data_IF_566284314439
#
_entry.id   IF_566284314439
#
_cell.length_a   1.000
_cell.length_b   1.000
_cell.length_c   1.000
_cell.angle_alpha   90.00
_cell.angle_beta   90.00
_cell.angle_gamma   90.00
#
_symmetry.space_group_name_H-M   'P 1'
#
loop_
_entity.id
_entity.type
_entity.pdbx_description
1 polymer ?
#
# COMPACT_ATOMS: atom_id res chain seq x y z
N UNK A 1 0.52 5.00 -18.91
CA UNK A 1 0.56 3.34 -18.19
C UNK A 1 -0.67 2.82 -18.91
N UNK A 2 -0.32 1.62 -19.91
CA UNK A 2 -1.56 1.42 -20.67
C UNK A 2 -1.84 -0.24 -19.78
N UNK A 3 -3.08 -0.60 -20.59
CA UNK A 3 -3.31 -2.26 -19.98
C UNK A 3 -2.49 -3.07 -20.48
N UNK A 4 -2.25 -3.26 -21.55
CA UNK A 4 -0.92 -4.35 -22.28
C UNK A 4 -0.02 -4.52 -20.94
N UNK A 5 0.74 -3.07 -21.06
CA UNK A 5 2.09 -2.88 -20.40
C UNK A 5 1.51 -3.54 -18.51
N UNK A 6 0.52 -3.23 -17.91
CA UNK A 6 -0.29 -4.01 -16.45
C UNK A 6 -0.16 -5.48 -16.64
N UNK A 7 -0.72 -5.83 -17.79
CA UNK A 7 -0.63 -7.60 -18.19
C UNK A 7 0.73 -7.75 -18.07
N UNK A 8 1.96 -7.40 -18.91
CA UNK A 8 3.02 -7.57 -19.23
C UNK A 8 3.97 -7.67 -17.67
N UNK A 9 3.86 -6.46 -16.96
CA UNK A 9 4.30 -6.51 -15.72
C UNK A 9 3.15 -7.25 -14.70
N UNK A 10 2.40 -7.73 -14.43
CA UNK A 10 2.05 -8.62 -13.89
C UNK A 10 2.54 -10.08 -14.14
N UNK A 11 2.27 -10.56 -15.19
CA UNK A 11 3.52 -11.44 -15.60
C UNK A 11 4.79 -11.48 -14.93
N UNK A 12 5.53 -10.79 -15.15
CA UNK A 12 6.57 -10.28 -14.95
C UNK A 12 7.00 -11.06 -13.47
N UNK A 13 5.92 -9.83 -12.25
CA UNK A 13 6.40 -9.45 -11.26
C UNK A 13 5.43 -10.51 -10.21
N UNK A 14 4.54 -10.79 -10.62
CA UNK A 14 3.40 -11.96 -10.23
C UNK A 14 4.09 -13.06 -9.33
N UNK A 15 5.39 -13.86 -9.67
CA UNK A 15 6.00 -14.78 -8.86
C UNK A 15 6.61 -14.13 -7.68
N UNK A 16 6.71 -12.86 -7.62
CA UNK A 16 7.41 -12.18 -6.58
C UNK A 16 7.14 -11.35 -5.45
N UNK A 17 6.14 -11.52 -5.52
CA UNK A 17 4.97 -10.35 -5.15
C UNK A 17 3.76 -10.98 -4.20
N UNK A 18 3.15 -10.14 -3.06
CA UNK A 18 2.35 -10.79 -2.48
C UNK A 18 0.80 -9.64 -2.79
N UNK A 19 0.96 -8.31 -3.78
CA UNK A 19 -0.01 -7.49 -3.69
C UNK A 19 0.81 -6.28 -4.60
N UNK A 20 -0.51 -6.16 -5.64
CA UNK A 20 0.00 -5.22 -6.61
C UNK A 20 -0.51 -3.56 -5.80
N UNK A 21 -0.05 -2.80 -6.48
CA UNK A 21 -0.34 -1.18 -5.75
C UNK A 21 -0.60 -0.95 -7.37
N UNK A 22 -1.43 -0.43 -7.05
CA UNK A 22 -2.34 0.65 -8.38
C UNK A 22 -2.38 2.32 -8.13
N UNK A 23 -2.64 2.78 -9.27
CA UNK A 23 -3.66 4.25 -9.41
C UNK A 23 -4.13 3.75 -10.39
N UNK A 24 -5.31 3.87 -10.55
CA UNK A 24 -6.30 3.33 -11.70
C UNK A 24 -6.72 4.51 -12.39
N UNK A 25 -6.40 5.47 -12.15
CA UNK A 25 -6.68 6.66 -12.43
C UNK A 25 -5.10 6.81 -13.68
N UNK A 26 -4.45 6.78 -13.68
CA UNK A 26 -3.18 7.03 -14.02
C UNK A 26 -3.12 6.38 -15.22
N UNK A 27 -3.90 5.10 -15.20
CA UNK A 27 -3.80 3.94 -16.70
C UNK A 27 -4.62 5.41 -17.96
N UNK A 28 -3.38 4.87 -19.15
CA UNK A 28 -4.29 6.03 -20.11
C UNK A 28 -5.06 5.05 -21.05
N UNK A 29 -5.75 3.74 -20.96
CA UNK A 29 -6.81 3.40 -22.29
C UNK A 29 -7.45 2.59 -21.12
N UNK A 30 -7.55 2.96 -20.24
CA UNK A 30 -8.58 2.26 -18.96
C UNK A 30 -9.88 2.36 -19.65
N UNK A 31 -10.50 0.82 -19.51
CA UNK A 31 -11.63 0.32 -19.81
C UNK A 31 -12.45 -0.10 -18.42
N UNK A 32 -13.60 -0.31 -18.35
CA UNK A 32 -13.89 -1.24 -17.07
C UNK A 32 -13.75 -2.55 -17.34
N UNK A 33 -13.96 -3.03 -18.19
CA UNK A 33 -14.20 -4.77 -19.07
C UNK A 33 -12.18 -4.87 -19.00
N UNK A 34 -11.06 -3.90 -19.68
CA UNK A 34 -10.31 -4.45 -19.56
C UNK A 34 -9.34 -4.41 -17.99
N UNK A 35 -9.76 -3.26 -17.06
CA UNK A 35 -9.87 -3.03 -15.55
C UNK A 35 -10.45 -4.97 -14.90
N UNK A 36 -11.44 -5.01 -15.21
CA UNK A 36 -11.64 -6.36 -14.84
C UNK A 36 -11.07 -7.53 -15.04
N UNK A 37 -10.98 -7.82 -16.16
CA UNK A 37 -9.74 -8.55 -16.42
C UNK A 37 -8.76 -8.92 -15.52
N UNK A 38 -8.11 -7.58 -15.63
CA UNK A 38 -7.04 -7.57 -15.46
C UNK A 38 -6.89 -7.75 -13.65
N UNK A 39 -7.96 -7.21 -13.58
CA UNK A 39 -7.98 -7.77 -11.62
C UNK A 39 -8.41 -9.29 -11.55
N UNK A 40 -8.83 -10.08 -12.34
CA UNK A 40 -9.51 -11.71 -11.99
C UNK A 40 -7.85 -11.93 -12.35
N UNK A 41 -7.31 -11.85 -13.23
CA UNK A 41 -5.87 -12.41 -13.59
C UNK A 41 -5.05 -12.08 -12.25
N UNK A 42 -4.66 -10.79 -11.81
CA UNK A 42 -4.10 -10.76 -10.83
C UNK A 42 -4.72 -11.83 -9.39
N UNK A 43 -6.11 -12.23 -9.16
CA UNK A 43 -6.79 -12.85 -8.79
C UNK A 43 -6.06 -14.09 -8.56
N UNK A 44 -6.05 -14.52 -10.08
CA UNK A 44 -6.06 -16.11 -10.35
C UNK A 44 -4.29 -16.01 -10.10
N UNK A 45 -3.30 -15.58 -10.28
CA UNK A 45 -2.33 -15.36 -9.59
C UNK A 45 -2.07 -15.46 -7.89
N UNK A 46 -3.30 -15.54 -7.48
CA UNK A 46 -2.87 -15.12 -5.53
C UNK A 46 -2.75 -13.98 -5.00
N UNK A 47 -2.43 -13.21 -6.31
CA UNK A 47 -2.49 -11.57 -5.56
C UNK A 47 -3.48 -10.58 -4.68
N UNK A 48 -3.01 -9.64 -3.58
CA UNK A 48 -4.24 -8.33 -3.57
C UNK A 48 -3.77 -7.90 -4.18
N UNK A 49 -5.04 -7.20 -4.31
CA UNK A 49 -4.64 -5.65 -5.53
C UNK A 49 -5.41 -4.19 -4.23
N UNK A 50 -4.15 -3.51 -4.12
CA UNK A 50 -4.25 -2.47 -3.40
C UNK A 50 -4.77 -1.21 -4.50
N UNK A 51 -5.46 -0.19 -3.68
CA UNK A 51 -5.81 0.91 -4.71
C UNK A 51 -5.01 2.06 -3.44
N UNK A 52 -4.05 2.83 -4.33
CA UNK A 52 -3.54 3.99 -3.53
C UNK A 52 -4.14 5.17 -3.49
N UNK A 53 -5.35 5.48 -3.00
CA UNK A 53 -5.86 6.59 -3.26
C UNK A 53 -6.15 7.42 -2.78
N UNK A 54 -5.34 7.21 -1.31
CA UNK A 54 -5.40 8.45 -0.16
C UNK A 54 -6.63 8.89 -0.10
N UNK A 55 -7.35 8.26 0.28
CA UNK A 55 -8.94 8.99 0.67
C UNK A 55 -8.79 9.84 2.02
N UNK A 56 -9.65 10.94 1.95
CA UNK A 56 -9.34 12.10 2.94
C UNK A 56 -10.65 12.69 3.39
N UNK A 57 -11.54 12.22 2.65
CA UNK A 57 -12.91 13.29 3.08
C UNK A 57 -13.65 12.51 4.24
N UNK A 58 -14.37 12.88 4.62
CA UNK A 58 -15.68 12.06 5.55
C UNK A 58 -16.14 11.11 5.06
N UNK A 59 -16.74 10.18 5.92
CA UNK A 59 -17.05 8.70 5.61
C UNK A 59 -18.10 8.66 4.22
N UNK A 60 -19.04 9.35 4.37
CA UNK A 60 -20.04 9.64 3.13
C UNK A 60 -19.09 10.21 1.98
N UNK A 61 -18.58 10.22 2.26
CA UNK A 61 -17.80 11.08 0.41
C UNK A 61 -17.06 10.13 -0.14
N UNK A 62 -16.31 9.33 1.18
CA UNK A 62 -15.29 8.47 1.11
C UNK A 62 -15.93 7.56 0.35
N UNK A 63 -16.70 6.87 0.84
CA UNK A 63 -17.97 5.30 0.08
C UNK A 63 -18.29 5.53 -1.40
N UNK A 64 -18.81 7.39 -1.48
CA UNK A 64 -19.47 7.85 -2.55
C UNK A 64 -18.00 7.47 -3.84
N UNK A 65 -17.32 7.99 -3.70
CA UNK A 65 -15.49 8.49 -4.23
C UNK A 65 -14.99 6.27 -4.81
N UNK A 66 -15.60 5.80 -3.81
CA UNK A 66 -15.38 4.06 -3.71
C UNK A 66 -16.13 3.68 -4.85
N UNK A 67 -17.39 4.32 -5.17
CA UNK A 67 -18.49 3.87 -6.09
C UNK A 67 -18.35 4.74 -7.48
N UNK A 68 -17.40 5.76 -7.67
CA UNK A 68 -17.21 6.62 -8.41
C UNK A 68 -17.02 5.95 -9.70
N UNK A 69 -16.35 6.74 -11.00
CA UNK A 69 -16.32 5.59 -12.37
C UNK A 69 -15.14 4.69 -12.30
N UNK A 70 -14.23 4.55 -11.53
CA UNK A 70 -13.46 3.28 -11.45
C UNK A 70 -14.38 2.28 -10.80
N UNK A 71 -14.91 2.17 -10.05
CA UNK A 71 -16.12 1.57 -8.57
C UNK A 71 -15.18 0.72 -8.18
N UNK A 72 -14.49 1.57 -7.12
CA UNK A 72 -12.66 0.58 -6.52
C UNK A 72 -13.41 -0.30 -5.76
N UNK A 73 -14.41 0.13 -5.00
CA UNK A 73 -15.09 -1.11 -4.27
C UNK A 73 -15.41 -2.42 -4.81
N UNK A 74 -15.51 -2.38 -5.99
CA UNK A 74 -16.08 -3.82 -7.06
C UNK A 74 -14.93 -4.70 -6.86
N UNK A 75 -13.61 -4.33 -6.99
CA UNK A 75 -12.57 -4.89 -7.51
C UNK A 75 -10.80 -4.29 -5.95
N UNK A 76 -10.93 -3.65 -5.49
CA UNK A 76 -10.08 -3.55 -5.09
C UNK A 76 -9.66 -4.05 -3.41
N UNK A 77 -8.78 -4.75 -2.54
CA UNK A 77 -8.88 -5.96 -1.85
C UNK A 77 -9.05 -4.96 -0.59
N UNK A 78 -7.60 -3.78 -0.51
CA UNK A 78 -7.36 -2.78 0.56
C UNK A 78 -7.44 -1.30 -0.40
N UNK A 79 -7.64 -0.45 0.13
CA UNK A 79 -7.62 1.13 -0.11
C UNK A 79 -6.41 1.67 1.25
N UNK A 80 -5.82 2.52 0.63
CA UNK A 80 -5.41 3.52 1.26
C UNK A 80 -6.15 4.63 1.70
N UNK A 81 -5.85 5.25 3.31
CA UNK A 81 -6.88 6.31 3.44
C UNK A 81 -5.87 7.62 4.81
N UNK A 82 -6.16 8.66 4.74
CA UNK A 82 -5.88 9.26 5.83
C UNK A 82 -6.81 9.44 6.73
N UNK A 83 -6.42 9.53 7.93
CA UNK A 83 -7.45 9.95 9.12
C UNK A 83 -7.74 11.76 9.42
N UNK A 84 -7.37 12.22 8.73
CA UNK A 84 -7.50 13.57 9.09
C UNK A 84 -8.96 14.16 8.99
N UNK A 85 -9.98 13.16 8.35
CA UNK A 85 -11.23 13.61 8.73
C UNK A 85 -12.11 12.74 9.37
N UNK A 86 -11.34 12.40 10.57
CA UNK A 86 -12.31 11.76 11.48
C UNK A 86 -12.18 10.01 11.00
N UNK A 87 -12.30 9.22 12.40
CA UNK A 87 -12.45 7.79 11.89
C UNK A 87 -13.44 7.22 11.07
N UNK A 88 -14.86 8.06 10.87
CA UNK A 88 -15.91 7.82 10.16
C UNK A 88 -15.12 7.24 8.80
N UNK A 89 -14.53 7.74 8.39
CA UNK A 89 -14.12 7.34 7.07
C UNK A 89 -13.83 6.17 6.68
N UNK A 90 -13.00 5.56 8.20
CA UNK A 90 -13.28 3.50 7.71
C UNK A 90 -14.68 2.73 7.33
N UNK A 91 -15.47 3.15 8.33
CA UNK A 91 -16.79 3.01 8.23
C UNK A 91 -17.30 3.55 6.91
N UNK A 92 -17.04 4.12 6.42
CA UNK A 92 -17.47 4.96 5.41
C UNK A 92 -16.76 4.58 3.74
N UNK A 93 -16.03 3.85 3.79
CA UNK A 93 -15.26 2.88 3.14
C UNK A 93 -15.34 1.03 3.06
N UNK A 94 -15.97 0.71 4.21
CA UNK A 94 -15.97 -0.59 4.73
C UNK A 94 -17.66 -0.76 4.15
N UNK A 95 -18.68 0.24 4.32
CA UNK A 95 -19.72 0.50 3.88
C UNK A 95 -19.68 0.12 2.74
N UNK A 96 -18.54 0.70 1.61
CA UNK A 96 -18.20 0.97 0.14
C UNK A 96 -18.77 -0.41 -1.00
N UNK A 97 -17.62 -1.10 0.54
CA UNK A 97 -17.55 -2.80 0.07
C UNK A 97 -18.57 -3.47 0.30
N UNK A 98 -19.50 -3.30 1.59
CA UNK A 98 -20.62 -3.81 1.51
C UNK A 98 -21.91 -3.43 0.64
N UNK A 99 -21.79 -2.43 -0.03
CA UNK A 99 -22.72 -1.91 -0.71
C UNK A 99 -22.69 -3.27 -2.16
N UNK A 100 -21.35 -3.91 -2.29
CA UNK A 100 -21.54 -4.82 -3.33
C UNK A 100 -21.30 -6.36 -3.01
N UNK A 101 -21.50 -6.65 -1.53
CA UNK A 101 -21.33 -8.12 -1.14
C UNK A 101 -19.78 -8.43 -0.88
N UNK A 102 -18.71 -7.46 -1.04
CA UNK A 102 -17.40 -7.80 -0.54
C UNK A 102 -17.27 -7.40 0.43
N UNK A 103 -15.76 -7.39 0.84
CA UNK A 103 -14.94 -7.42 2.17
C UNK A 103 -13.89 -6.55 1.47
N UNK A 104 -13.22 -5.63 2.65
CA UNK A 104 -11.66 -5.48 1.81
C UNK A 104 -11.19 -4.46 3.05
N UNK A 105 -9.97 -3.96 3.41
CA UNK A 105 -9.24 -3.07 4.35
C UNK A 105 -8.45 -2.07 3.65
N UNK A 106 -8.43 -0.96 5.43
CA UNK A 106 -7.91 0.12 5.05
C UNK A 106 -6.36 0.01 5.35
N UNK A 107 -5.82 0.45 4.89
CA UNK A 107 -4.48 1.27 5.22
C UNK A 107 -4.13 2.60 5.57
N UNK A 108 -4.17 2.61 6.85
CA UNK A 108 -4.06 4.05 7.60
C UNK A 108 -2.95 4.48 6.79
N UNK A 109 -2.92 5.77 6.82
CA UNK A 109 -1.21 6.49 6.85
C UNK A 109 -0.72 7.14 7.61
N UNK A 110 -0.21 6.40 8.69
CA UNK A 110 0.57 6.37 10.20
C UNK A 110 1.61 7.72 9.44
N UNK A 111 2.32 7.49 8.63
CA UNK A 111 3.55 8.16 8.17
C UNK A 111 3.83 8.04 7.02
N UNK A 112 4.40 8.78 6.52
CA UNK A 112 4.83 9.22 4.94
C UNK A 112 6.61 9.57 4.64
N UNK A 113 6.91 9.00 3.95
CA UNK A 113 8.26 9.00 2.93
C UNK A 113 8.75 10.25 2.49
N UNK A 114 8.02 11.25 1.96
CA UNK A 114 7.91 12.61 1.12
C UNK A 114 8.79 13.95 2.53
N UNK A 115 9.81 13.96 1.87
CA UNK A 115 10.11 15.27 3.04
C UNK A 115 8.82 16.53 2.29
N UNK A 116 8.93 17.17 3.85
CA UNK A 116 8.42 17.69 4.34
C UNK A 116 6.66 17.60 4.05
N UNK A 117 6.16 16.49 4.02
CA UNK A 117 4.69 16.09 4.52
C UNK A 117 4.78 16.53 6.19
N UNK A 118 3.41 16.73 6.25
CA UNK A 118 2.86 17.72 7.63
C UNK A 118 2.59 16.71 8.96
N UNK A 119 2.43 14.78 8.74
CA UNK A 119 2.31 14.28 9.51
C UNK A 119 4.15 14.07 10.63
N UNK A 120 2.67 14.34 11.93
CA UNK A 120 4.13 14.28 13.06
C UNK A 120 3.23 13.67 13.75
N UNK A 121 4.24 13.40 14.97
CA UNK A 121 3.73 11.82 16.06
C UNK A 121 2.53 11.93 16.73
N UNK A 122 2.21 13.29 17.09
CA UNK A 122 0.87 13.46 17.57
C UNK A 122 -0.27 12.78 16.62
N UNK A 123 -0.52 13.36 15.45
CA UNK A 123 -1.42 12.48 14.41
C UNK A 123 -1.28 11.22 14.16
N UNK A 124 0.56 10.53 14.18
CA UNK A 124 1.09 8.89 14.11
C UNK A 124 0.18 8.46 15.10
N UNK A 125 0.37 9.03 16.92
CA UNK A 125 -0.35 8.43 17.67
C UNK A 125 -1.76 7.97 17.03
N UNK A 126 -2.76 9.64 17.31
CA UNK A 126 -3.90 9.06 16.88
C UNK A 126 -4.45 8.34 15.93
N UNK A 127 -3.61 7.91 14.84
CA UNK A 127 -4.11 7.16 13.40
C UNK A 127 -3.85 5.57 14.09
N UNK A 128 -3.00 5.20 14.80
CA UNK A 128 -2.49 4.03 15.60
C UNK A 128 -3.75 3.90 16.59
N UNK A 129 -3.84 4.64 17.70
CA UNK A 129 -5.12 4.39 18.33
C UNK A 129 -6.29 4.22 17.80
N UNK A 130 -6.91 5.12 16.89
CA UNK A 130 -7.70 4.69 16.50
C UNK A 130 -7.94 3.15 15.87
N UNK A 131 -6.77 2.78 14.77
CA UNK A 131 -6.70 1.98 13.72
C UNK A 131 -6.67 0.81 14.02
N UNK A 132 -6.14 0.58 15.33
CA UNK A 132 -5.75 -1.06 16.51
C UNK A 132 -6.53 -1.69 16.92
N UNK A 133 -8.51 -0.21 16.94
CA UNK A 133 -9.47 -0.89 17.46
C UNK A 133 -10.14 -0.90 16.42
N UNK A 134 -10.20 -0.78 15.40
CA UNK A 134 -11.54 -1.05 14.50
C UNK A 134 -10.91 -2.31 13.37
N UNK A 135 -11.96 -3.15 13.15
CA UNK A 135 -11.49 -3.87 12.73
C UNK A 135 -11.41 -3.98 10.88
N UNK A 136 -12.11 -3.33 10.46
CA UNK A 136 -11.87 -2.31 8.79
C UNK A 136 -10.33 -1.80 8.80
N UNK A 137 -9.52 -1.85 9.31
CA UNK A 137 -8.20 -1.35 9.52
C UNK A 137 -7.43 -2.72 9.35
N UNK A 138 -6.95 -3.13 7.95
CA UNK A 138 -5.65 -4.09 7.66
C UNK A 138 -5.05 -3.69 8.11
N UNK A 139 -4.30 -2.33 8.26
CA UNK A 139 -3.13 -2.39 8.86
C UNK A 139 -2.67 -0.27 8.59
N UNK A 140 -1.38 -0.16 8.89
CA UNK A 140 -0.35 1.38 8.42
C UNK A 140 0.21 1.48 7.61
N UNK A 141 0.13 2.42 7.13
CA UNK A 141 1.90 2.53 6.01
C UNK A 141 2.57 3.78 6.74
N UNK A 142 3.70 3.13 6.68
CA UNK A 142 4.78 3.12 7.51
C UNK A 142 5.47 4.09 6.75
N UNK A 143 6.99 4.41 6.89
CA UNK A 143 7.91 5.35 6.33
C UNK A 143 9.24 4.18 6.60
N UNK A 144 9.73 3.21 5.35
CA UNK A 144 10.93 2.59 5.16
C UNK A 144 12.18 3.62 5.01
N UNK A 145 11.87 5.13 4.49
CA UNK A 145 13.14 5.67 4.77
C UNK A 145 13.70 5.99 5.86
N UNK A 146 13.15 5.52 7.11
CA UNK A 146 13.61 6.34 8.30
C UNK A 146 13.69 5.00 9.78
N UNK A 147 14.34 3.83 9.62
CA UNK A 147 14.30 2.84 10.20
C UNK A 147 13.74 3.28 11.77
N UNK A 148 14.18 3.81 12.59
CA UNK A 148 14.21 4.63 13.66
C UNK A 148 12.67 4.75 14.39
N UNK A 149 11.79 5.51 12.94
CA UNK A 149 10.41 6.05 13.01
C UNK A 149 9.57 4.73 13.10
N UNK A 150 10.28 4.06 12.04
CA UNK A 150 9.29 2.90 11.68
C UNK A 150 9.36 1.65 12.77
N UNK A 151 10.46 1.48 13.61
CA UNK A 151 10.86 0.81 14.85
C UNK A 151 9.71 1.16 15.84
N UNK A 152 9.91 2.81 16.17
CA UNK A 152 8.82 2.99 17.34
C UNK A 152 7.19 3.07 16.50
N UNK A 153 7.05 3.15 14.79
CA UNK A 153 5.64 2.71 15.20
C UNK A 153 5.34 0.97 15.25
N UNK A 154 6.33 0.08 14.52
CA UNK A 154 5.71 -1.14 15.19
C UNK A 154 5.28 -1.42 17.00
N UNK A 155 6.47 -0.52 17.54
CA UNK A 155 6.04 -0.68 19.25
C UNK A 155 4.85 -0.38 19.32
N UNK A 156 4.59 0.78 18.96
CA UNK A 156 2.48 1.23 19.04
C UNK A 156 1.87 0.35 18.78
N UNK A 157 2.24 0.08 17.05
CA UNK A 157 1.15 -0.50 16.48
C UNK A 157 0.80 -1.95 17.21
N UNK A 158 1.91 -2.95 17.62
CA UNK A 158 2.00 -4.14 17.87
C UNK A 158 2.17 -5.30 16.96
N UNK A 159 1.90 -6.35 17.54
CA UNK A 159 1.27 -7.56 16.39
C UNK A 159 -0.21 -7.77 15.41
N UNK A 160 -0.90 -7.09 16.44
CA UNK A 160 -2.48 -7.14 15.68
C UNK A 160 -2.40 -6.78 14.17
N UNK A 161 -1.59 -5.64 13.97
CA UNK A 161 -1.84 -5.31 12.63
C UNK A 161 -1.11 -4.87 11.70
N UNK A 162 -0.89 -4.99 10.35
CA UNK A 162 0.48 -4.66 9.61
C UNK A 162 0.69 -3.69 9.32
N UNK A 163 2.21 -3.50 8.81
CA UNK A 163 2.51 -2.32 8.26
C UNK A 163 3.33 -2.32 7.41
N UNK A 164 2.88 -1.61 6.20
CA UNK A 164 3.54 -1.70 4.60
C UNK A 164 3.89 -0.05 4.58
N UNK A 165 4.97 -0.99 4.02
CA UNK A 165 6.44 1.04 3.93
C UNK A 165 6.67 0.74 2.29
N UNK A 166 6.11 2.05 1.90
CA UNK A 166 6.69 2.69 1.05
C UNK A 166 7.90 3.75 1.40
N UNK A 167 9.05 4.22 0.47
CA UNK A 167 10.41 4.66 0.81
C UNK A 167 11.64 4.09 0.75
N UNK A 168 11.28 2.44 0.07
CA UNK A 168 12.76 1.43 0.26
C UNK A 168 13.02 1.37 -1.35
N UNK A 169 14.49 1.27 -1.44
CA UNK A 169 14.65 1.04 -2.55
C UNK A 169 16.51 0.42 -2.25
N UNK A 170 16.65 -0.98 -3.35
CA UNK A 170 18.15 -1.32 -3.23
C UNK A 170 19.24 -0.44 -3.52
N UNK A 171 18.87 0.80 -4.26
CA UNK A 171 19.60 1.83 -4.27
C UNK A 171 19.58 3.01 -3.29
N UNK A 172 19.90 3.14 -2.06
CA UNK A 172 19.27 4.46 -0.68
C UNK A 172 20.24 5.31 -1.68
N UNK A 173 18.82 6.81 -1.16
CA UNK A 173 19.01 7.76 -1.42
C UNK A 173 17.99 8.81 -1.49
N UNK A 174 18.13 9.67 -2.23
CA UNK A 174 16.66 10.69 -2.48
C UNK A 174 16.36 10.36 -3.34
N UNK A 175 15.19 10.72 -3.94
CA UNK A 175 14.61 10.19 -5.04
C UNK A 175 14.03 11.54 -5.69
N UNK A 176 13.21 11.23 -6.62
CA UNK A 176 12.43 13.01 -7.71
C UNK A 176 11.75 13.54 -6.76
N UNK A 177 11.18 14.40 -6.55
CA UNK A 177 10.24 15.18 -6.01
C UNK A 177 9.82 14.99 -4.69
N UNK A 178 11.43 14.68 -4.14
CA UNK A 178 11.28 15.00 -2.45
C UNK A 178 11.31 13.34 -1.77
N UNK A 179 11.42 12.53 -2.60
CA UNK A 179 11.02 10.90 -1.63
C UNK A 179 12.25 10.73 -1.76
N UNK A 180 12.04 9.88 -0.89
CA UNK A 180 13.13 9.69 -0.01
C UNK A 180 13.44 8.15 -0.07
N UNK A 181 14.15 7.44 -0.13
CA UNK A 181 14.42 5.73 -0.15
C UNK A 181 15.38 4.92 0.96
N UNK A 182 15.02 4.34 2.41
CA UNK A 182 15.67 3.07 2.93
C UNK A 182 15.86 1.94 2.40
N UNK A 183 16.55 1.35 2.62
CA UNK A 183 17.10 -0.04 2.41
C UNK A 183 16.17 -1.07 3.03
N UNK A 184 15.40 -1.99 1.82
CA UNK A 184 14.60 -2.85 2.15
C UNK A 184 14.42 -4.10 3.55
N UNK A 185 15.95 -4.17 3.39
CA UNK A 185 16.30 -5.13 4.77
C UNK A 185 15.82 -4.65 5.75
N UNK A 186 16.70 -3.01 6.14
CA UNK A 186 16.26 -2.20 7.41
C UNK A 186 14.85 -1.75 7.50
N UNK A 187 13.81 -1.65 6.35
CA UNK A 187 13.15 -1.24 6.76
C UNK A 187 12.05 -2.73 7.44
N UNK A 188 12.55 -3.92 6.88
CA UNK A 188 11.76 -5.13 7.29
C UNK A 188 12.14 -5.74 8.75
N UNK A 189 13.65 -5.46 9.15
CA UNK A 189 14.05 -5.78 10.52
C UNK A 189 13.70 -4.57 11.41
N UNK A 190 13.26 -3.34 11.16
CA UNK A 190 12.02 -2.07 11.95
C UNK A 190 11.14 -2.21 11.98
N UNK A 191 10.23 -3.79 11.67
CA UNK A 191 9.00 -3.93 12.07
C UNK A 191 7.81 -3.70 10.85
N UNK A 192 8.70 -3.35 9.08
CA UNK A 192 7.65 -3.33 7.88
C UNK A 192 7.36 -5.21 7.75
N UNK A 193 5.81 -4.92 7.62
CA UNK A 193 5.77 -6.73 6.99
C UNK A 193 5.57 -6.35 5.62
N UNK A 194 5.05 -5.92 4.76
CA UNK A 194 5.11 -5.94 3.30
C UNK A 194 5.95 -3.98 2.85
N UNK A 195 6.78 -4.39 2.23
CA UNK A 195 7.57 -2.71 1.55
C UNK A 195 6.77 -2.91 -0.16
N UNK A 196 6.54 -1.51 0.04
CA UNK A 196 5.86 -1.00 -1.28
C UNK A 196 6.97 -0.30 -2.15
N UNK A 197 7.41 -1.10 -3.27
CA UNK A 197 8.26 -0.69 -4.35
C UNK A 197 7.61 -0.71 -5.96
N UNK A 198 7.57 1.10 -6.07
CA UNK A 198 7.41 1.25 -7.13
C UNK A 198 8.36 1.52 -8.51
N UNK A 199 8.63 2.74 -8.45
CA UNK A 199 10.15 2.67 -9.88
C UNK A 199 11.32 1.61 -9.85
N UNK A 200 11.15 1.01 -8.50
CA UNK A 200 12.38 0.37 -8.38
C UNK A 200 12.34 -1.33 -8.95
N UNK A 201 10.89 -1.51 -9.68
CA UNK A 201 10.23 -2.61 -10.47
C UNK A 201 10.02 -2.10 -11.72
N UNK A 202 8.68 -1.37 -11.71
CA UNK A 202 8.19 -1.27 -12.83
C UNK A 202 9.40 -0.89 -14.02
N UNK A 203 9.94 0.83 -13.68
CA UNK A 203 11.31 1.52 -14.10
C UNK A 203 12.64 0.89 -14.86
N UNK A 204 12.70 -0.76 -14.29
CA UNK A 204 13.95 -1.28 -14.01
C UNK A 204 14.04 -1.90 -15.55
N UNK A 205 15.26 -2.37 -15.75
CA UNK A 205 15.65 -3.24 -17.31
C UNK A 205 15.08 -4.22 -17.21
N UNK A 206 14.78 -5.10 -16.29
CA UNK A 206 14.08 -6.72 -15.84
C UNK A 206 13.48 -6.39 -14.48
N UNK A 207 12.03 -6.20 -14.77
CA UNK A 207 10.95 -5.78 -13.87
C UNK A 207 11.27 -6.96 -12.67
N UNK A 208 11.15 -8.46 -13.64
CA UNK A 208 11.16 -9.66 -13.23
C UNK A 208 12.72 -9.89 -12.03
N UNK A 209 13.68 -9.66 -12.41
CA UNK A 209 14.82 -9.63 -11.47
C UNK A 209 14.86 -8.55 -10.38
N UNK A 210 14.10 -7.61 -10.75
CA UNK A 210 14.21 -6.79 -9.87
C UNK A 210 13.25 -6.81 -8.69
N UNK A 211 12.37 -7.69 -8.92
CA UNK A 211 11.10 -8.01 -8.42
C UNK A 211 11.63 -9.06 -7.36
N UNK A 212 11.87 -9.97 -7.81
CA UNK A 212 12.73 -11.15 -7.26
C UNK A 212 13.91 -10.63 -6.01
N UNK A 213 14.85 -9.75 -6.24
CA UNK A 213 15.71 -8.96 -5.69
C UNK A 213 15.14 -8.09 -4.39
N UNK A 214 13.83 -7.56 -4.30
CA UNK A 214 13.35 -6.72 -3.27
C UNK A 214 12.40 -7.98 -2.56
N UNK A 215 12.35 -9.52 -3.13
CA UNK A 215 11.44 -10.10 -2.53
C UNK A 215 12.72 -11.19 -1.72
N UNK A 216 14.01 -11.06 -1.79
CA UNK A 216 15.24 -12.07 -1.14
C UNK A 216 15.61 -10.54 0.07
N UNK A 217 15.53 -10.06 -0.73
CA UNK A 217 16.15 -8.34 0.80
C UNK A 217 15.38 -8.33 1.81
N UNK A 218 13.88 -8.47 1.56
CA UNK A 218 12.42 -8.65 2.60
C UNK A 218 12.48 -10.02 3.12
N UNK A 219 12.96 -10.87 2.60
CA UNK A 219 12.60 -12.62 3.03
C UNK A 219 14.04 -12.44 4.45
N UNK A 220 15.30 -11.88 3.64
CA UNK A 220 16.49 -11.77 4.61
C UNK A 220 16.14 -11.07 6.20
N UNK A 221 15.62 -9.72 5.60
CA UNK A 221 15.16 -8.94 6.63
C UNK A 221 13.85 -9.89 7.83
N UNK A 222 13.02 -10.22 7.38
CA UNK A 222 12.46 -11.32 7.93
C UNK A 222 13.03 -12.39 8.72
N UNK A 223 14.01 -12.74 8.17
CA UNK A 223 14.51 -14.20 8.92
C UNK A 223 15.61 -13.69 9.84
N UNK A 224 16.11 -12.37 9.88
CA UNK A 224 16.85 -11.79 11.08
C UNK A 224 16.03 -11.21 12.53
N UNK A 225 14.57 -10.80 11.87
CA UNK A 225 13.73 -9.84 12.75
C UNK A 225 13.11 -11.23 13.75
N UNK A 226 13.39 -12.37 12.89
CA UNK A 226 12.33 -13.80 13.92
C UNK A 226 13.63 -14.98 14.58
N UNK A 227 14.56 -14.59 14.00
CA UNK A 227 16.06 -15.69 14.41
C UNK A 227 16.61 -14.75 15.76
#
# INVERSE_FOLDING_TARGET
NTMAGLFELLEAVGPHVAALKTHVDLVDDWSAEAWAAFCEAAHEANLLIFEDRKFADIGKISRAQMAGIYDVRSWADLVTAHLISGPDIVDGLQAGWGDVNRSGGVLLLAQMSSRGNLLHPGYTKEVVDNGVAHDGVFGFIGNGSRPAELAALRATVGEGKMIWTPGVNLAVGDGEMGQRYGDPTAAVLSGSDCIIVGSGIHKADDPRAAAAAYAEASWKGLLQRNG
#
